data_IF_879016715727
#
_entry.id   IF_879016715727
#
_cell.length_a   1.000
_cell.length_b   1.000
_cell.length_c   1.000
_cell.angle_alpha   90.00
_cell.angle_beta   90.00
_cell.angle_gamma   90.00
#
_symmetry.space_group_name_H-M   'P 1'
#
loop_
_entity.id
_entity.type
_entity.pdbx_description
1 polymer ?
#
# COMPACT_ATOMS: atom_id res chain seq x y z
N UNK A 1 27.29 -1.50 12.90
CA UNK A 1 26.53 -0.56 12.33
C UNK A 1 25.81 -0.87 12.56
N UNK A 2 24.82 0.57 13.00
CA UNK A 2 23.17 -0.18 13.36
C UNK A 2 22.01 -0.32 12.02
N UNK A 3 21.44 -1.54 11.81
CA UNK A 3 20.77 -1.42 10.54
C UNK A 3 19.05 -1.46 11.13
N UNK A 4 19.05 -1.39 12.46
CA UNK A 4 17.32 -1.09 12.89
C UNK A 4 16.63 -0.16 12.22
N UNK A 5 15.38 -0.52 12.08
CA UNK A 5 14.11 0.84 11.68
C UNK A 5 14.15 2.19 12.94
N UNK A 6 14.20 3.03 11.94
CA UNK A 6 13.83 4.16 13.23
C UNK A 6 12.49 4.38 13.31
N UNK A 7 12.19 4.86 14.44
CA UNK A 7 10.93 4.93 15.01
C UNK A 7 9.86 5.03 14.21
N UNK A 8 10.00 6.11 13.60
CA UNK A 8 8.90 6.64 12.41
C UNK A 8 8.13 5.27 11.34
N UNK A 9 9.59 4.52 10.80
CA UNK A 9 9.37 3.53 9.78
C UNK A 9 9.08 2.30 10.66
N UNK A 10 9.62 2.21 12.27
CA UNK A 10 8.71 0.94 13.03
C UNK A 10 7.14 1.29 12.84
N UNK A 11 6.76 2.17 13.66
CA UNK A 11 5.76 2.95 13.67
C UNK A 11 4.35 2.75 12.43
N UNK A 12 5.00 3.17 11.11
CA UNK A 12 4.51 2.94 9.89
C UNK A 12 4.41 1.44 9.60
N UNK A 13 5.53 0.25 9.90
CA UNK A 13 5.34 -0.98 9.74
C UNK A 13 3.77 -1.33 10.60
N UNK A 14 3.94 -0.99 11.81
CA UNK A 14 2.72 -1.45 12.70
C UNK A 14 1.08 -1.37 12.43
N UNK A 15 1.37 0.22 11.52
CA UNK A 15 -0.04 0.51 10.87
C UNK A 15 -0.45 -0.28 9.87
N UNK A 16 0.68 -0.27 9.10
CA UNK A 16 0.48 -1.06 7.19
C UNK A 16 0.11 -2.66 7.76
N UNK A 17 0.52 -2.94 8.84
CA UNK A 17 0.67 -4.65 9.79
C UNK A 17 -1.10 -4.67 9.62
N UNK A 18 -1.05 -4.12 10.99
CA UNK A 18 -2.80 -3.77 11.72
C UNK A 18 -3.70 -3.65 10.33
N UNK A 19 -3.49 -2.68 9.70
CA UNK A 19 -4.63 -2.56 8.15
C UNK A 19 -4.84 -4.18 7.46
N UNK A 20 -3.52 -4.62 7.55
CA UNK A 20 -3.14 -5.85 6.32
C UNK A 20 -4.30 -6.97 7.26
N UNK A 21 -4.08 -7.06 8.57
CA UNK A 21 -4.46 -8.36 9.24
C UNK A 21 -5.71 -8.04 9.57
N UNK A 22 -6.46 -6.59 9.92
CA UNK A 22 -7.80 -6.38 10.36
C UNK A 22 -8.43 -5.99 8.80
N UNK A 23 -8.26 -5.57 7.72
CA UNK A 23 -8.98 -5.35 6.58
C UNK A 23 -8.58 -5.97 5.30
N UNK A 24 -7.35 -6.52 4.78
CA UNK A 24 -6.97 -6.76 3.75
C UNK A 24 -6.90 -8.06 4.01
N UNK A 25 -6.12 -8.92 4.75
CA UNK A 25 -6.43 -10.69 4.71
C UNK A 25 -7.98 -10.75 4.94
N UNK A 26 -8.66 -10.89 5.97
CA UNK A 26 -10.24 -11.16 5.89
C UNK A 26 -11.30 -11.35 4.44
N UNK A 27 -10.08 -10.38 3.20
CA UNK A 27 -11.41 -10.18 2.20
C UNK A 27 -10.56 -10.82 1.29
N UNK A 28 -9.48 -11.50 1.62
CA UNK A 28 -8.82 -12.47 0.18
C UNK A 28 -10.23 -14.13 0.10
N UNK A 29 -10.23 -14.81 0.74
CA UNK A 29 -11.28 -15.58 0.26
C UNK A 29 -12.35 -15.05 -0.40
N UNK A 30 -13.31 -14.12 0.11
CA UNK A 30 -14.45 -13.36 -0.66
C UNK A 30 -13.80 -13.08 -2.31
N UNK A 31 -12.68 -12.31 -2.59
CA UNK A 31 -11.96 -11.98 -3.16
C UNK A 31 -11.72 -12.90 -4.09
N UNK A 32 -11.47 -13.93 -4.06
CA UNK A 32 -10.56 -15.49 -4.41
C UNK A 32 -12.19 -16.21 -5.31
N UNK A 33 -12.71 -16.00 -4.26
CA UNK A 33 -14.52 -17.03 -4.59
C UNK A 33 -15.41 -16.11 -6.05
N UNK A 34 -15.15 -14.48 -5.78
CA UNK A 34 -16.17 -13.73 -6.64
C UNK A 34 -15.11 -12.83 -7.66
N UNK A 35 -14.96 -13.43 -8.43
CA UNK A 35 -13.55 -12.50 -9.58
C UNK A 35 -14.43 -10.97 -9.60
N UNK A 36 -15.95 -11.26 -9.69
CA UNK A 36 -17.02 -9.93 -10.19
C UNK A 36 -16.86 -8.88 -8.92
N UNK A 37 -16.63 -9.35 -7.68
CA UNK A 37 -16.71 -8.10 -6.84
C UNK A 37 -15.12 -7.91 -6.53
N UNK A 38 -13.89 -8.10 -6.94
CA UNK A 38 -12.62 -8.08 -7.08
C UNK A 38 -12.23 -6.50 -6.72
N UNK A 39 -12.92 -5.91 -7.98
CA UNK A 39 -12.73 -4.54 -8.02
C UNK A 39 -13.47 -3.45 -6.75
N UNK A 40 -14.71 -3.76 -6.38
CA UNK A 40 -15.29 -3.66 -5.31
C UNK A 40 -14.71 -3.48 -4.07
N UNK A 41 -14.07 -4.53 -3.63
CA UNK A 41 -13.57 -5.46 -3.14
C UNK A 41 -11.77 -4.15 -2.62
N UNK A 42 -11.70 -3.98 -3.73
CA UNK A 42 -10.75 -2.80 -4.11
C UNK A 42 -10.45 -1.80 -3.84
N UNK A 43 -11.84 -1.30 -4.41
CA UNK A 43 -11.96 0.23 -3.94
C UNK A 43 -12.31 0.71 -2.76
N UNK A 44 -13.07 -0.52 -2.28
CA UNK A 44 -13.55 -0.10 -0.57
C UNK A 44 -12.07 -0.35 0.32
N UNK A 45 -11.62 -1.34 0.21
CA UNK A 45 -9.41 -0.90 0.54
C UNK A 45 -9.32 -0.13 0.44
N UNK A 46 -8.62 0.35 -0.49
CA UNK A 46 -8.30 1.65 -1.17
C UNK A 46 -9.18 2.94 -0.39
N UNK A 47 -10.26 2.92 -0.27
CA UNK A 47 -10.83 3.89 0.45
C UNK A 47 -10.66 4.15 1.94
N UNK A 48 -10.43 2.93 2.47
CA UNK A 48 -9.90 2.61 3.83
C UNK A 48 -8.15 3.08 4.43
N UNK A 49 -7.69 2.59 3.01
CA UNK A 49 -6.21 3.04 3.52
C UNK A 49 -6.06 4.29 3.02
N UNK A 50 -6.69 5.03 2.72
CA UNK A 50 -7.04 6.73 2.32
C UNK A 50 -7.47 7.13 3.71
N UNK A 51 -8.53 6.50 4.06
CA UNK A 51 -8.79 7.19 5.67
C UNK A 51 -7.51 6.84 7.00
N UNK A 52 -6.83 6.01 6.83
CA UNK A 52 -6.00 5.22 7.63
C UNK A 52 -4.61 6.33 7.41
N UNK A 53 -4.34 6.92 6.40
CA UNK A 53 -3.66 7.54 5.86
C UNK A 53 -2.31 6.96 5.39
N UNK A 54 -3.01 5.82 4.57
CA UNK A 54 -1.62 4.70 3.90
C UNK A 54 -1.59 4.40 2.96
N UNK A 55 -2.57 5.40 1.80
CA UNK A 55 -2.95 5.49 0.21
C UNK A 55 -1.80 5.59 0.09
N UNK A 56 -1.22 5.19 -1.73
CA UNK A 56 0.12 5.74 -2.34
C UNK A 56 1.32 5.93 -1.64
N UNK A 57 2.09 4.87 -1.22
CA UNK A 57 3.24 5.34 -0.51
C UNK A 57 4.27 5.35 -1.41
N UNK A 58 4.40 4.95 -2.32
CA UNK A 58 5.46 5.64 -3.27
C UNK A 58 4.94 6.59 -3.97
N UNK A 59 4.14 7.36 -4.13
CA UNK A 59 3.95 8.94 -4.28
C UNK A 59 4.20 9.98 -3.17
N UNK A 60 4.45 10.93 -4.33
CA UNK A 60 4.69 12.32 -3.22
C UNK A 60 3.52 12.90 -2.69
N UNK A 61 3.73 13.76 -1.54
CA UNK A 61 2.53 14.18 -0.45
C UNK A 61 1.57 15.14 -1.60
N UNK A 62 2.31 15.97 -2.14
CA UNK A 62 1.46 17.07 -3.37
C UNK A 62 0.25 16.07 -4.05
N UNK A 63 0.79 14.36 -4.52
CA UNK A 63 -0.21 14.13 -4.84
C UNK A 63 -0.83 13.34 -4.29
N UNK A 64 -1.21 13.41 -3.03
CA UNK A 64 -1.90 12.63 -2.13
C UNK A 64 -1.50 11.20 -1.61
N UNK A 65 -0.10 11.02 -1.57
CA UNK A 65 1.28 9.97 -1.35
C UNK A 65 1.66 10.22 -0.20
N UNK A 66 2.79 9.01 0.74
CA UNK A 66 3.29 9.49 1.77
C UNK A 66 4.67 10.38 1.86
N UNK A 67 5.21 10.13 0.31
CA UNK A 67 6.40 10.49 0.17
C UNK A 67 7.49 10.00 0.75
N UNK A 68 7.26 8.69 0.76
CA UNK A 68 8.45 7.67 1.33
C UNK A 68 9.57 7.69 0.78
N UNK A 69 10.92 7.80 1.47
CA UNK A 69 12.07 7.18 1.22
C UNK A 69 12.00 6.22 0.89
N UNK A 70 12.54 5.40 0.06
CA UNK A 70 13.36 3.68 -0.51
C UNK A 70 13.06 2.90 0.46
N UNK A 71 14.01 3.24 1.70
CA UNK A 71 13.57 2.37 2.68
C UNK A 71 12.12 2.20 3.41
N UNK A 72 11.75 3.25 3.28
CA UNK A 72 10.60 3.08 4.36
C UNK A 72 9.39 2.24 3.35
N UNK A 73 9.23 2.50 2.08
CA UNK A 73 9.15 1.95 0.80
C UNK A 73 8.92 0.43 1.15
N UNK A 74 10.42 0.00 0.81
CA UNK A 74 10.36 -1.50 1.22
C UNK A 74 9.82 -2.13 2.70
N UNK A 75 9.72 -1.22 3.60
CA UNK A 75 9.06 -2.19 4.74
C UNK A 75 7.86 -2.14 4.75
N UNK A 76 7.33 -1.08 3.88
CA UNK A 76 5.81 -1.00 3.29
C UNK A 76 5.29 -2.15 2.55
N UNK A 77 5.78 -1.97 1.63
CA UNK A 77 5.98 -3.43 0.23
C UNK A 77 5.81 -4.49 0.75
N UNK A 78 7.03 -4.93 2.08
CA UNK A 78 7.31 -6.22 2.68
C UNK A 78 6.11 -6.66 3.17
N UNK A 79 5.52 -5.82 4.21
CA UNK A 79 3.88 -5.69 4.80
C UNK A 79 2.81 -5.97 4.16
N UNK A 80 2.86 -5.21 2.72
CA UNK A 80 1.88 -5.77 2.28
C UNK A 80 2.00 -6.29 0.99
N UNK A 81 3.53 -6.90 0.64
CA UNK A 81 3.43 -8.66 0.24
C UNK A 81 2.91 -9.91 1.26
N UNK A 82 2.50 -9.48 2.25
CA UNK A 82 1.90 -10.77 3.17
C UNK A 82 0.38 -11.07 2.64
N UNK A 83 -0.41 -10.34 1.70
CA UNK A 83 -1.80 -10.15 1.22
C UNK A 83 -0.96 -10.39 -0.05
N UNK A 84 -2.18 -11.04 -1.31
CA UNK A 84 -2.39 -11.06 -2.60
C UNK A 84 -3.11 -9.36 -3.15
N UNK A 85 -4.18 -9.09 -1.88
CA UNK A 85 -4.71 -7.60 -2.50
C UNK A 85 -4.07 -6.45 -1.33
N UNK A 86 -2.65 -6.92 -0.65
CA UNK A 86 -2.09 -5.93 -0.05
C UNK A 86 -1.61 -4.72 -1.24
N UNK A 87 -0.95 -4.57 -2.07
CA UNK A 87 -0.56 -4.17 -2.66
C UNK A 87 -1.38 -3.02 -3.64
N UNK A 88 -2.54 -3.96 -3.93
CA UNK A 88 -3.44 -3.41 -4.27
C UNK A 88 -4.83 -2.65 -3.66
N UNK A 89 -4.52 -3.07 -2.13
CA UNK A 89 -5.13 -1.93 -1.34
C UNK A 89 -4.35 -0.91 -1.08
N UNK A 90 -2.97 -0.58 -0.74
CA UNK A 90 -2.46 0.53 -0.87
C UNK A 90 -2.30 1.60 -1.90
N UNK A 91 -2.70 0.64 -3.29
CA UNK A 91 -3.07 1.59 -4.35
C UNK A 91 -1.19 1.85 -4.99
N UNK A 92 -0.34 0.55 -4.43
CA UNK A 92 0.68 0.31 -5.03
C UNK A 92 1.21 -1.01 -5.70
N UNK A 93 0.82 -1.59 -6.78
CA UNK A 93 0.21 -2.60 -7.23
C UNK A 93 1.08 -2.50 -8.58
N UNK A 94 1.72 -3.60 -9.02
CA UNK A 94 2.20 -3.22 -10.33
C UNK A 94 0.79 -3.66 -11.18
N UNK A 95 0.54 -3.16 -12.45
CA UNK A 95 1.74 -2.59 -12.85
C UNK A 95 1.25 -0.80 -12.74
N UNK A 96 0.22 -0.51 -12.32
CA UNK A 96 -0.40 0.95 -11.66
C UNK A 96 1.18 2.00 -11.26
N UNK A 97 1.35 1.07 -10.41
CA UNK A 97 2.53 1.89 -9.44
C UNK A 97 3.62 2.35 -10.48
N UNK A 98 4.76 1.40 -11.42
CA UNK A 98 5.14 1.60 -12.40
C UNK A 98 5.13 3.16 -13.13
N UNK A 99 3.74 2.88 -13.72
CA UNK A 99 3.22 4.10 -14.83
C UNK A 99 3.09 5.13 -13.72
N UNK A 100 2.41 5.11 -12.88
CA UNK A 100 2.52 6.35 -11.52
C UNK A 100 3.84 7.08 -11.61
N UNK A 101 4.61 6.14 -10.88
CA UNK A 101 6.32 6.79 -10.78
C UNK A 101 6.62 7.01 -12.58
N UNK A 102 6.77 6.60 -13.47
CA UNK A 102 7.00 7.31 -14.84
C UNK A 102 6.77 8.58 -15.02
N UNK A 103 5.20 8.33 -15.08
CA UNK A 103 4.26 9.78 -15.21
C UNK A 103 5.33 11.14 -14.69
N UNK A 104 5.15 10.84 -13.65
CA UNK A 104 5.81 11.81 -12.05
C UNK A 104 7.30 12.01 -12.55
N UNK A 105 8.26 11.60 -13.16
CA UNK A 105 8.84 11.48 -13.92
C UNK A 105 9.14 12.49 -14.80
N UNK A 106 7.88 12.36 -15.78
CA UNK A 106 8.44 13.07 -17.18
C UNK A 106 7.47 13.71 -18.07
N UNK A 107 6.36 13.62 -16.79
CA UNK A 107 5.07 14.64 -17.71
C UNK A 107 5.01 15.56 -15.85
N UNK A 108 5.86 15.81 -15.33
CA UNK A 108 6.11 17.48 -14.73
C UNK A 108 7.11 18.50 -14.99
#
# INVERSE_FOLDING_TARGET
>A
MDFGLDRETEALRERVRAFLEEAVIPREEEAARNLDRLETIAQELQAEAKRRGLFLPHMPRDLGGLGLSWRQLAVVLEEAGRSLLGPRALNASAPDEGNMHLLHKVAN
#
